data_IF_228150287394
#
_entry.id   IF_228150287394
#
_cell.length_a   1.000
_cell.length_b   1.000
_cell.length_c   1.000
_cell.angle_alpha   90.00
_cell.angle_beta   90.00
_cell.angle_gamma   90.00
#
_symmetry.space_group_name_H-M   'P 1'
#
loop_
_entity.id
_entity.type
_entity.pdbx_description
1 polymer ?
#
# COMPACT_ATOMS: atom_id res chain seq x y z
N UNK A 1 1.30 12.23 -15.81
CA UNK A 1 1.87 12.47 -14.30
C UNK A 1 1.33 11.91 -13.32
N UNK A 2 1.93 11.10 -12.63
CA UNK A 2 1.72 10.31 -11.70
C UNK A 2 1.52 10.92 -10.42
N UNK A 3 0.37 11.15 -9.70
CA UNK A 3 -0.19 12.13 -8.40
C UNK A 3 0.39 11.12 -7.50
N UNK A 4 0.55 11.77 -6.16
CA UNK A 4 0.67 11.32 -4.77
C UNK A 4 -0.64 11.02 -5.09
N UNK A 5 -2.02 10.92 -5.04
CA UNK A 5 -3.65 10.96 -4.84
C UNK A 5 -3.80 9.52 -5.59
N UNK A 6 -2.59 9.14 -6.55
CA UNK A 6 -2.85 7.50 -7.31
C UNK A 6 -2.65 6.69 -6.40
N UNK A 7 -1.05 6.80 -6.11
CA UNK A 7 -0.41 6.33 -5.42
C UNK A 7 -1.06 6.17 -3.82
N UNK A 8 -1.75 6.98 -3.06
CA UNK A 8 -2.57 6.76 -2.46
C UNK A 8 -3.65 5.80 -2.38
N UNK A 9 -4.07 6.17 -3.18
CA UNK A 9 -5.61 5.22 -4.13
C UNK A 9 -5.06 3.61 -3.96
N UNK A 10 -3.91 3.34 -4.79
CA UNK A 10 -3.32 1.94 -4.93
C UNK A 10 -2.76 1.50 -3.31
N UNK A 11 -1.67 2.64 -2.40
CA UNK A 11 -1.89 2.24 -1.52
C UNK A 11 -3.51 1.28 -0.24
N UNK A 12 -4.00 2.10 -0.45
CA UNK A 12 -5.35 2.03 0.51
C UNK A 12 -5.72 0.49 -0.08
N UNK A 13 -5.96 0.48 -1.94
CA UNK A 13 -6.23 -0.73 -2.33
C UNK A 13 -5.42 -1.75 -1.77
N UNK A 14 -4.41 -1.93 -1.75
CA UNK A 14 -3.38 -2.72 -1.52
C UNK A 14 -3.76 -3.14 -0.06
N UNK A 15 -3.53 -2.35 1.15
CA UNK A 15 -3.82 -2.64 2.50
C UNK A 15 -5.56 -3.10 2.43
N UNK A 16 -6.16 -2.95 2.12
CA UNK A 16 -7.38 -3.45 1.73
C UNK A 16 -7.51 -4.84 0.97
N UNK A 17 -6.92 -4.89 0.27
CA UNK A 17 -6.85 -6.89 -0.54
C UNK A 17 -5.95 -7.44 0.38
N UNK A 18 -4.83 -7.14 1.41
CA UNK A 18 -4.46 -8.02 2.23
C UNK A 18 -5.43 -8.11 3.28
N UNK A 19 -6.06 -7.16 4.13
CA UNK A 19 -7.07 -7.85 4.72
C UNK A 19 -7.97 -8.93 4.59
N UNK A 20 -8.64 -8.75 3.29
CA UNK A 20 -9.53 -9.32 2.38
C UNK A 20 -8.95 -11.07 2.49
N UNK A 21 -7.90 -10.64 1.59
CA UNK A 21 -6.95 -12.03 1.86
C UNK A 21 -6.55 -12.87 3.15
N UNK A 22 -6.43 -11.84 4.15
CA UNK A 22 -6.45 -12.39 5.40
C UNK A 22 -7.64 -13.11 6.08
N UNK A 23 -8.68 -12.26 5.99
CA UNK A 23 -10.03 -13.35 6.07
C UNK A 23 -10.57 -14.40 4.85
N UNK A 24 -10.22 -14.19 3.66
CA UNK A 24 -10.09 -15.18 3.07
C UNK A 24 -9.07 -16.46 3.39
N UNK A 25 -8.15 -16.23 4.02
CA UNK A 25 -7.45 -17.28 4.62
C UNK A 25 -7.82 -18.08 5.53
N UNK A 26 -8.43 -16.99 6.82
CA UNK A 26 -9.45 -17.83 7.61
C UNK A 26 -10.72 -18.68 7.56
N UNK A 27 -11.07 -17.75 6.47
CA UNK A 27 -12.42 -18.63 5.56
C UNK A 27 -12.60 -20.04 5.54
N UNK A 28 -11.15 -20.19 4.69
CA UNK A 28 -11.06 -21.14 3.77
C UNK A 28 -10.29 -22.13 5.12
N UNK A 29 -10.22 -22.05 6.07
CA UNK A 29 -10.19 -22.88 6.91
C UNK A 29 -10.95 -23.43 7.77
N UNK A 30 -12.19 -22.32 7.66
CA UNK A 30 -13.57 -22.72 8.32
C UNK A 30 -14.63 -23.10 6.86
N UNK A 31 -14.02 -23.03 6.27
CA UNK A 31 -15.31 -23.02 5.09
C UNK A 31 -15.45 -23.69 3.73
N UNK A 32 -15.79 -24.64 3.33
CA UNK A 32 -15.63 -25.24 1.66
C UNK A 32 -15.41 -23.96 0.34
N UNK A 33 -15.67 -22.10 1.34
CA UNK A 33 -15.25 -21.80 0.00
C UNK A 33 -13.74 -21.27 0.27
N UNK A 34 -12.85 -21.50 -1.27
CA UNK A 34 -11.55 -21.02 -1.51
C UNK A 34 -11.55 -19.75 -2.51
N UNK A 35 -11.21 -18.49 -1.66
CA UNK A 35 -11.87 -16.92 -2.27
C UNK A 35 -9.44 -16.99 -2.29
N UNK A 36 -9.05 -17.85 -1.80
CA UNK A 36 -7.43 -17.30 -1.55
C UNK A 36 -6.81 -17.39 -3.46
N UNK A 37 -7.26 -18.09 -4.28
CA UNK A 37 -6.61 -18.31 -5.32
C UNK A 37 -6.56 -17.09 -6.40
N UNK A 38 -7.93 -16.54 -6.13
CA UNK A 38 -8.55 -15.19 -6.82
C UNK A 38 -8.07 -14.09 -5.78
N UNK A 39 -8.30 -14.29 -4.59
CA UNK A 39 -7.85 -13.09 -3.69
C UNK A 39 -6.10 -12.83 -3.97
N UNK A 40 -5.24 -13.93 -4.18
CA UNK A 40 -3.80 -14.19 -3.95
C UNK A 40 -3.08 -13.12 -5.22
N UNK A 41 -3.55 -13.84 -6.11
CA UNK A 41 -3.24 -12.97 -7.74
C UNK A 41 -3.60 -11.58 -7.54
N UNK A 42 -4.50 -11.06 -6.91
CA UNK A 42 -5.02 -9.70 -6.84
C UNK A 42 -4.66 -8.92 -6.37
N UNK A 43 -3.97 -9.48 -4.85
CA UNK A 43 -3.03 -8.39 -3.98
C UNK A 43 -1.94 -8.29 -4.56
N UNK A 44 -0.97 -9.74 -5.05
CA UNK A 44 0.10 -9.69 -5.27
C UNK A 44 0.59 -8.97 -6.71
N UNK A 45 -0.65 -8.21 -7.56
CA UNK A 45 -0.83 -7.17 -8.70
C UNK A 45 -0.82 -5.99 -8.07
N UNK A 46 -1.49 -5.44 -6.95
CA UNK A 46 -1.54 -4.23 -6.16
C UNK A 46 -0.58 -4.13 -5.29
N UNK A 47 -0.08 -5.25 -5.04
CA UNK A 47 1.84 -5.18 -4.30
C UNK A 47 2.64 -4.74 -5.54
N UNK A 48 3.06 -5.52 -6.26
CA UNK A 48 3.81 -5.03 -7.22
C UNK A 48 3.42 -3.79 -7.60
N UNK A 49 2.07 -3.02 -8.29
CA UNK A 49 1.61 -1.61 -8.55
C UNK A 49 1.97 -0.73 -7.42
N UNK A 50 2.22 -1.07 -5.80
CA UNK A 50 2.82 0.00 -4.89
C UNK A 50 4.24 -0.01 -5.16
N UNK A 51 4.80 -1.10 -5.01
CA UNK A 51 6.16 -0.92 -5.28
C UNK A 51 6.87 -0.13 -6.91
N UNK A 52 5.95 -0.19 -7.58
CA UNK A 52 6.43 0.47 -8.85
C UNK A 52 6.36 1.50 -8.81
N UNK A 53 4.99 2.15 -8.34
CA UNK A 53 4.48 3.97 -8.07
C UNK A 53 5.68 4.14 -6.60
N UNK A 54 6.07 3.57 -5.62
CA UNK A 54 7.11 4.27 -4.79
C UNK A 54 8.29 4.61 -4.99
N UNK A 55 8.57 3.63 -6.08
CA UNK A 55 10.46 3.71 -6.83
C UNK A 55 10.50 4.76 -7.72
N UNK A 56 8.88 4.84 -8.54
CA UNK A 56 8.71 6.06 -9.28
C UNK A 56 8.56 7.34 -8.72
N UNK A 57 7.92 7.29 -7.98
CA UNK A 57 7.80 8.45 -6.69
C UNK A 57 9.15 8.93 -5.86
N UNK A 58 9.62 8.05 -5.94
CA UNK A 58 11.06 8.19 -5.09
C UNK A 58 11.58 9.63 -5.68
N UNK A 59 11.89 9.54 -6.74
CA UNK A 59 12.80 10.56 -7.36
C UNK A 59 11.99 12.33 -7.13
N UNK A 60 10.52 11.82 -7.58
CA UNK A 60 9.56 13.36 -7.70
C UNK A 60 10.09 14.15 -5.93
N UNK A 61 9.77 13.02 -5.13
CA UNK A 61 9.64 13.08 -3.53
C UNK A 61 11.17 13.47 -3.40
N UNK A 62 11.50 13.38 -3.63
CA UNK A 62 13.11 13.31 -3.06
C UNK A 62 13.47 12.56 -1.87
N UNK A 63 12.67 11.51 -1.63
CA UNK A 63 12.70 10.00 0.13
C UNK A 63 14.18 9.61 0.35
N UNK A 64 14.82 10.36 1.25
CA UNK A 64 15.53 9.37 1.48
C UNK A 64 15.79 7.92 1.61
N UNK A 65 16.63 7.07 1.68
CA UNK A 65 16.73 5.49 1.67
C UNK A 65 15.70 4.88 2.83
N UNK A 66 16.05 5.69 4.01
CA UNK A 66 14.88 5.39 5.45
C UNK A 66 13.54 5.40 5.03
N UNK A 67 13.64 6.60 4.58
CA UNK A 67 12.00 6.38 3.92
C UNK A 67 10.97 6.07 2.90
N UNK A 68 12.37 5.34 1.83
CA UNK A 68 11.39 4.26 0.90
C UNK A 68 11.95 2.80 1.60
N UNK A 69 12.43 2.91 2.53
CA UNK A 69 12.62 1.78 3.05
C UNK A 69 11.55 1.16 3.62
N UNK A 70 11.03 2.67 5.05
CA UNK A 70 9.74 2.60 5.48
C UNK A 70 8.56 2.65 4.76
N UNK A 71 8.50 2.90 3.44
CA UNK A 71 7.50 2.52 2.29
C UNK A 71 7.32 1.34 2.06
N UNK A 72 7.96 0.86 1.96
CA UNK A 72 8.58 -0.83 1.41
C UNK A 72 7.68 -1.50 2.76
N UNK A 73 8.63 -1.24 3.64
CA UNK A 73 8.25 -2.65 5.03
C UNK A 73 6.74 -2.14 5.41
N UNK A 74 6.50 -0.78 4.94
CA UNK A 74 4.43 -0.72 5.31
C UNK A 74 3.73 -1.20 4.05
N UNK A 75 4.43 -1.24 3.35
CA UNK A 75 3.52 -2.06 1.63
C UNK A 75 3.15 -4.04 2.24
N UNK A 76 4.40 -4.55 3.44
CA UNK A 76 4.40 -5.85 3.63
C UNK A 76 3.43 -5.78 4.87
N UNK A 77 3.89 -4.59 5.76
CA UNK A 77 2.75 -5.22 7.31
C UNK A 77 1.57 -4.63 7.04
N UNK A 78 0.51 -5.26 7.20
CA UNK A 78 -1.33 -4.84 7.19
C UNK A 78 -1.39 -3.57 8.24
N UNK A 79 -2.02 -2.54 7.47
CA UNK A 79 -2.04 -1.40 7.66
C UNK A 79 -0.71 -0.77 7.65
N UNK A 80 0.42 -0.67 6.89
CA UNK A 80 1.16 0.05 6.36
C UNK A 80 1.38 0.80 5.44
N UNK A 81 -0.12 0.74 4.15
CA UNK A 81 -0.94 1.46 3.34
C UNK A 81 -1.44 2.53 3.63
N UNK A 82 -2.16 2.88 5.06
CA UNK A 82 -2.52 3.71 6.20
C UNK A 82 -1.62 4.30 6.66
N UNK A 83 -0.47 3.88 7.16
CA UNK A 83 0.53 4.77 7.56
C UNK A 83 1.00 5.58 6.78
N UNK A 84 1.41 4.88 5.73
CA UNK A 84 2.12 5.54 4.16
C UNK A 84 1.04 6.84 3.81
N UNK A 85 -0.13 6.64 3.97
CA UNK A 85 -0.78 7.18 3.58
C UNK A 85 -1.09 8.90 4.62
N UNK A 86 -1.26 8.35 5.84
CA UNK A 86 -1.22 9.29 7.11
C UNK A 86 0.41 10.39 6.99
N UNK A 87 1.06 9.69 6.92
CA UNK A 87 2.59 10.08 6.53
C UNK A 87 2.39 10.77 5.80
N UNK A 88 2.28 10.68 4.70
CA UNK A 88 1.78 11.40 3.26
C UNK A 88 1.18 13.30 3.45
N UNK A 89 0.02 12.93 4.29
CA UNK A 89 -1.10 13.80 4.33
C UNK A 89 0.00 14.52 5.40
N UNK A 90 0.81 13.68 6.47
CA UNK A 90 1.12 15.31 7.24
C UNK A 90 1.96 15.86 6.65
N UNK A 91 3.11 15.34 5.82
CA UNK A 91 4.37 15.96 4.90
C UNK A 91 3.64 17.52 4.15
N UNK A 92 2.77 17.04 3.53
CA UNK A 92 1.94 17.97 2.77
C UNK A 92 1.33 19.58 3.53
N UNK A 93 1.24 19.45 4.66
CA UNK A 93 0.94 20.52 5.64
C UNK A 93 2.14 21.19 6.29
N UNK A 94 3.18 20.85 6.17
CA UNK A 94 4.41 21.56 6.38
C UNK A 94 5.14 22.57 5.68
N UNK A 95 4.25 22.35 4.36
CA UNK A 95 4.40 23.89 3.65
C UNK A 95 3.82 24.68 3.06
N UNK A 96 2.53 24.64 3.80
CA UNK A 96 1.45 25.15 3.73
C UNK A 96 1.42 25.51 5.03
N UNK A 97 1.90 26.78 5.42
CA UNK A 97 2.12 27.75 6.49
C UNK A 97 2.40 28.96 5.17
N UNK A 98 1.71 30.24 5.44
CA UNK A 98 2.10 31.50 5.35
C UNK A 98 2.75 32.67 6.10
#
# INVERSE_FOLDING_TARGET
MITLKNFRIVALAEATSFLILLVASVLKRTTDTDLVPIMGPVHGALFVAYVALAVLLRPEQRWDTKTFVLILVGAVVPFGGYVVDRWLTSSSRSTATP
#
